data_IF_660098155929
#
_entry.id   IF_660098155929
#
_cell.length_a   1.000
_cell.length_b   1.000
_cell.length_c   1.000
_cell.angle_alpha   90.00
_cell.angle_beta   90.00
_cell.angle_gamma   90.00
#
_symmetry.space_group_name_H-M   'P 1'
#
loop_
_entity.id
_entity.type
_entity.pdbx_description
1 polymer ?
#
# COMPACT_ATOMS: atom_id res chain seq x y z
N UNK A 1 -49.93 36.40 40.54
CA UNK A 1 -49.54 36.07 39.26
C UNK A 1 -47.99 34.85 38.84
N UNK A 2 -48.06 33.70 39.42
CA UNK A 2 -46.64 33.56 39.41
C UNK A 2 -46.78 32.89 38.06
N UNK A 3 -45.37 33.33 37.75
CA UNK A 3 -44.75 32.71 36.20
C UNK A 3 -44.03 31.32 36.80
N UNK A 4 -44.13 30.42 36.54
CA UNK A 4 -43.79 29.02 36.18
C UNK A 4 -43.08 28.80 35.04
N UNK A 5 -41.70 29.26 35.28
CA UNK A 5 -40.82 29.02 34.21
C UNK A 5 -40.50 27.69 33.82
N UNK A 6 -41.21 26.80 32.74
CA UNK A 6 -41.03 25.87 31.89
C UNK A 6 -39.38 25.55 31.49
N UNK A 7 -38.96 24.72 32.85
CA UNK A 7 -37.77 24.28 32.32
C UNK A 7 -38.09 22.95 31.66
N UNK A 8 -37.80 23.04 30.24
CA UNK A 8 -37.82 21.28 29.59
C UNK A 8 -36.26 20.78 29.38
N UNK A 9 -36.25 19.65 29.75
CA UNK A 9 -34.72 19.05 29.82
C UNK A 9 -34.57 19.06 28.42
N UNK A 10 -32.77 19.19 28.67
CA UNK A 10 -32.07 19.61 27.24
C UNK A 10 -31.42 18.19 27.15
N UNK A 11 -32.47 17.93 25.97
CA UNK A 11 -31.80 16.42 25.17
C UNK A 11 -30.48 16.45 25.00
N UNK A 12 -29.91 15.58 24.95
CA UNK A 12 -28.29 15.46 24.62
C UNK A 12 -28.25 15.53 23.05
N UNK A 13 -27.67 16.57 22.73
CA UNK A 13 -27.39 16.48 20.81
C UNK A 13 -26.28 15.51 20.83
N UNK A 14 -26.73 14.10 20.19
CA UNK A 14 -26.43 13.09 19.60
C UNK A 14 -25.53 13.69 17.67
N UNK A 15 -24.34 13.63 18.40
CA UNK A 15 -23.69 13.85 17.07
C UNK A 15 -23.61 12.95 16.25
N UNK A 16 -23.60 12.57 15.21
CA UNK A 16 -23.74 12.07 13.62
C UNK A 16 -22.72 11.28 13.94
N UNK A 17 -22.67 9.80 13.66
CA UNK A 17 -22.18 8.77 13.62
C UNK A 17 -21.21 8.04 14.97
N UNK A 18 -21.98 8.65 16.31
CA UNK A 18 -21.19 7.69 17.83
C UNK A 18 -22.46 7.09 18.25
N UNK A 19 -21.70 5.71 18.09
CA UNK A 19 -23.06 4.90 18.89
C UNK A 19 -21.90 5.05 20.59
N UNK A 20 -22.21 5.59 21.04
CA UNK A 20 -21.86 5.99 22.62
C UNK A 20 -22.74 4.74 23.31
N UNK A 21 -22.33 3.65 23.50
CA UNK A 21 -23.02 2.71 24.30
C UNK A 21 -23.23 3.27 25.72
N UNK A 22 -24.36 3.37 25.73
CA UNK A 22 -24.70 3.84 27.36
C UNK A 22 -24.36 3.00 28.53
N UNK A 23 -23.82 3.44 29.29
CA UNK A 23 -23.37 2.75 30.66
C UNK A 23 -24.67 2.64 31.33
N UNK A 24 -25.43 1.86 31.44
CA UNK A 24 -26.59 1.64 31.81
C UNK A 24 -26.22 0.73 33.47
N UNK A 25 -26.33 1.35 34.40
CA UNK A 25 -26.20 0.93 35.85
C UNK A 25 -27.45 -0.29 35.61
N UNK A 26 -26.93 -1.43 35.41
CA UNK A 26 -27.44 -2.57 36.01
C UNK A 26 -27.14 -3.28 37.10
N UNK A 27 -27.65 -3.69 37.71
CA UNK A 27 -27.26 -4.71 38.89
C UNK A 27 -26.96 -6.14 38.27
N UNK A 28 -25.74 -5.86 38.41
CA UNK A 28 -25.18 -7.25 37.32
C UNK A 28 -24.01 -6.57 36.91
N UNK A 29 -23.41 -7.20 35.80
CA UNK A 29 -22.12 -6.92 34.67
C UNK A 29 -22.81 -6.36 33.53
N UNK A 30 -22.15 -5.44 32.95
CA UNK A 30 -22.19 -4.98 31.93
C UNK A 30 -21.00 -5.49 30.78
N UNK A 31 -21.66 -6.33 29.59
CA UNK A 31 -20.54 -6.96 28.35
C UNK A 31 -20.79 -6.55 27.48
N UNK A 32 -19.42 -6.17 27.03
CA UNK A 32 -19.99 -5.79 25.16
C UNK A 32 -18.56 -6.41 24.47
N UNK A 33 -18.69 -6.65 23.24
CA UNK A 33 -17.63 -7.78 22.62
C UNK A 33 -18.08 -7.31 21.17
N UNK A 34 -17.41 -7.50 20.36
CA UNK A 34 -17.59 -7.19 18.91
C UNK A 34 -16.18 -7.70 18.24
N UNK A 35 -15.85 -7.42 17.06
CA UNK A 35 -14.55 -8.07 16.00
C UNK A 35 -15.09 -7.01 14.62
N UNK A 36 -13.56 -6.56 14.18
CA UNK A 36 -14.02 -6.39 12.59
C UNK A 36 -12.35 -7.02 12.09
N UNK A 37 -12.31 -6.80 10.98
CA UNK A 37 -10.85 -7.44 9.96
C UNK A 37 -9.90 -7.18 11.25
N UNK A 38 -9.11 -6.23 11.55
CA UNK A 38 -8.07 -5.87 12.10
C UNK A 38 -7.92 -6.62 13.82
N UNK A 39 -9.15 -6.56 14.62
CA UNK A 39 -9.13 -6.77 15.83
C UNK A 39 -10.32 -7.08 16.41
N UNK A 40 -10.37 -7.84 17.47
CA UNK A 40 -11.73 -8.43 18.25
C UNK A 40 -11.34 -8.26 19.96
N UNK A 41 -12.90 -7.65 20.05
CA UNK A 41 -12.77 -7.31 21.67
C UNK A 41 -13.56 -7.74 22.55
N UNK A 42 -13.58 -7.93 23.73
CA UNK A 42 -14.23 -8.04 24.81
C UNK A 42 -14.21 -7.49 26.03
N UNK A 43 -15.44 -7.00 26.78
CA UNK A 43 -15.57 -6.07 28.18
C UNK A 43 -16.50 -6.90 29.10
N UNK A 44 -16.23 -6.50 30.01
CA UNK A 44 -16.68 -6.44 31.19
C UNK A 44 -16.87 -6.00 32.24
N UNK A 45 -17.74 -5.16 32.91
CA UNK A 45 -17.50 -4.42 34.42
C UNK A 45 -18.67 -5.11 34.83
N UNK A 46 -18.12 -4.69 36.66
CA UNK A 46 -19.03 -5.42 37.56
C UNK A 46 -18.80 -4.45 38.45
N UNK A 47 -20.04 -4.58 39.54
CA UNK A 47 -20.03 -3.45 40.47
C UNK A 47 -18.95 -4.10 41.83
N UNK A 48 -18.63 -5.51 41.67
CA UNK A 48 -18.20 -6.07 42.86
C UNK A 48 -19.37 -7.01 43.52
N UNK A 49 -18.40 -7.03 44.79
CA UNK A 49 -19.19 -7.15 45.84
C UNK A 49 -19.65 -6.59 46.98
N UNK A 50 -18.75 -5.58 47.15
CA UNK A 50 -18.73 -5.19 48.41
C UNK A 50 -19.27 -2.98 48.07
N UNK A 51 -19.27 -2.81 46.85
CA UNK A 51 -19.60 -1.76 46.32
C UNK A 51 -21.01 -1.92 45.79
N UNK A 52 -21.70 -0.11 46.35
CA UNK A 52 -23.09 -0.34 46.11
C UNK A 52 -23.75 0.40 44.74
N UNK A 53 -22.37 0.89 44.26
CA UNK A 53 -22.75 1.53 42.74
C UNK A 53 -21.40 1.32 41.45
N UNK A 54 -21.48 1.26 40.44
CA UNK A 54 -20.14 0.89 39.76
C UNK A 54 -20.11 2.80 39.24
N UNK A 55 -18.56 2.91 39.79
CA UNK A 55 -17.63 4.19 39.62
C UNK A 55 -17.38 3.87 38.17
N UNK A 56 -16.80 2.99 37.90
CA UNK A 56 -16.08 2.70 36.53
C UNK A 56 -16.96 3.21 35.40
N UNK A 57 -16.18 3.54 34.47
CA UNK A 57 -16.70 4.07 33.28
C UNK A 57 -16.24 3.48 31.87
N UNK A 58 -16.35 2.62 30.73
CA UNK A 58 -15.86 2.50 29.52
C UNK A 58 -16.02 2.73 28.45
N UNK A 59 -15.22 2.75 27.37
CA UNK A 59 -16.25 3.10 26.24
C UNK A 59 -15.13 2.44 25.21
N UNK A 60 -15.74 1.57 24.20
CA UNK A 60 -15.32 0.69 23.15
C UNK A 60 -16.11 1.44 21.74
N UNK A 61 -14.91 2.22 20.74
CA UNK A 61 -15.45 2.65 19.78
C UNK A 61 -14.28 3.08 19.01
N UNK A 62 -13.94 1.14 18.39
CA UNK A 62 -12.55 0.85 17.25
C UNK A 62 -12.67 2.34 16.19
N UNK A 63 -10.98 3.06 16.31
CA UNK A 63 -9.97 1.68 17.22
C UNK A 63 -10.16 2.33 18.46
N UNK A 64 -10.86 3.46 19.10
CA UNK A 64 -10.52 3.51 20.48
C UNK A 64 -10.82 3.11 21.56
N UNK A 65 -10.07 2.45 22.46
CA UNK A 65 -10.79 1.41 23.78
C UNK A 65 -10.50 2.74 25.22
N UNK A 66 -10.94 2.92 25.91
CA UNK A 66 -10.90 3.58 27.34
C UNK A 66 -11.31 2.79 28.22
N UNK A 67 -10.53 2.54 29.44
CA UNK A 67 -11.31 2.63 31.27
C UNK A 67 -10.78 3.61 31.77
N UNK A 68 -11.63 3.73 32.55
CA UNK A 68 -11.98 4.96 33.63
C UNK A 68 -12.49 4.58 35.16
N UNK A 69 -11.74 4.82 35.90
CA UNK A 69 -12.09 4.24 37.42
C UNK A 69 -12.31 5.94 38.47
N UNK A 70 -14.06 5.72 38.80
CA UNK A 70 -14.14 6.96 39.55
C UNK A 70 -13.60 6.95 40.42
N UNK A 71 -13.56 8.22 41.46
CA UNK A 71 -13.07 8.26 42.77
C UNK A 71 -13.78 9.67 42.79
N UNK A 72 -14.34 9.58 44.62
CA UNK A 72 -14.74 11.00 45.35
C UNK A 72 -16.21 11.11 45.79
N UNK A 73 -16.30 9.23 46.31
CA UNK A 73 -17.36 8.78 47.00
C UNK A 73 -18.81 9.57 47.12
N UNK A 74 -19.97 9.25 46.89
CA UNK A 74 -21.50 9.16 47.14
C UNK A 74 -21.78 9.95 45.79
N UNK A 75 -21.60 8.80 44.21
CA UNK A 75 -22.03 8.96 43.16
C UNK A 75 -21.07 10.10 42.45
N UNK A 76 -20.11 10.81 42.76
CA UNK A 76 -19.77 11.58 42.48
C UNK A 76 -18.46 11.71 41.50
N UNK A 77 -17.96 9.94 41.70
CA UNK A 77 -16.83 9.42 40.45
C UNK A 77 -17.58 8.30 39.53
N UNK A 78 -18.88 8.25 39.70
CA UNK A 78 -19.51 7.97 38.20
C UNK A 78 -19.94 8.98 37.19
N UNK A 79 -19.77 9.84 37.73
CA UNK A 79 -19.99 11.46 36.29
C UNK A 79 -18.68 11.73 35.92
N UNK A 80 -17.48 12.19 36.75
CA UNK A 80 -16.14 12.10 36.66
C UNK A 80 -15.40 11.31 35.60
N UNK A 81 -15.86 9.75 35.86
CA UNK A 81 -15.25 8.96 34.98
C UNK A 81 -16.32 9.08 33.81
N UNK A 82 -17.54 9.00 33.79
CA UNK A 82 -18.42 9.27 32.58
C UNK A 82 -17.95 10.39 31.97
N UNK A 83 -17.72 11.34 32.09
CA UNK A 83 -17.27 13.23 31.33
C UNK A 83 -15.71 12.67 31.08
N UNK A 84 -14.94 11.71 31.38
CA UNK A 84 -13.78 11.16 31.00
C UNK A 84 -13.88 10.91 29.87
N UNK A 85 -14.41 9.05 29.83
CA UNK A 85 -14.53 8.62 28.42
C UNK A 85 -15.41 9.10 27.55
N UNK A 86 -16.33 10.49 27.31
CA UNK A 86 -17.04 11.06 26.66
C UNK A 86 -16.22 11.94 26.18
N UNK A 87 -15.48 12.33 26.89
CA UNK A 87 -14.85 13.78 26.36
C UNK A 87 -13.45 13.23 25.68
N UNK A 88 -12.97 12.01 26.26
CA UNK A 88 -11.99 11.43 25.17
C UNK A 88 -12.19 10.91 23.66
N UNK A 89 -13.26 10.29 23.93
CA UNK A 89 -14.21 9.66 23.00
C UNK A 89 -14.45 10.72 21.82
N UNK A 90 -14.59 11.98 22.49
CA UNK A 90 -15.30 13.04 21.41
C UNK A 90 -14.16 13.46 20.32
N UNK A 91 -13.13 14.00 21.62
CA UNK A 91 -11.69 14.02 21.05
C UNK A 91 -10.40 13.26 20.57
N UNK A 92 -10.66 12.11 20.61
CA UNK A 92 -9.29 11.26 20.16
C UNK A 92 -9.39 11.08 18.82
N UNK A 93 -8.06 11.36 18.42
CA UNK A 93 -7.18 11.56 16.89
C UNK A 93 -7.69 9.97 15.94
N UNK A 94 -8.06 10.35 14.78
CA UNK A 94 -8.37 9.13 13.81
C UNK A 94 -7.00 8.15 13.15
N UNK A 95 -6.13 8.58 13.96
CA UNK A 95 -4.72 7.45 13.72
C UNK A 95 -3.94 7.32 15.24
N UNK A 96 -2.74 6.66 14.99
CA UNK A 96 -2.59 6.07 16.62
C UNK A 96 -1.41 7.28 16.61
N UNK A 97 -1.98 8.30 17.07
CA UNK A 97 -1.18 9.63 17.84
C UNK A 97 -1.28 9.82 19.17
N UNK A 98 -0.58 9.43 19.97
CA UNK A 98 -0.11 9.21 21.07
C UNK A 98 0.18 10.42 21.87
N UNK A 99 0.45 12.04 21.43
CA UNK A 99 0.42 13.47 21.80
C UNK A 99 -1.07 13.83 21.74
N UNK A 100 -1.57 13.45 20.67
CA UNK A 100 -2.98 13.86 20.35
C UNK A 100 -3.88 13.18 20.90
N UNK A 101 -3.95 11.44 21.36
CA UNK A 101 -4.47 11.20 22.66
C UNK A 101 -3.97 11.41 23.94
N UNK A 102 -3.09 11.77 24.44
CA UNK A 102 -2.86 12.68 25.41
C UNK A 102 -3.39 13.83 25.72
N UNK A 103 -3.42 14.64 24.54
CA UNK A 103 -4.00 15.89 24.59
C UNK A 103 -5.82 15.75 24.95
N UNK A 104 -6.24 14.74 24.53
CA UNK A 104 -7.15 14.16 24.76
C UNK A 104 -8.10 13.50 26.04
N UNK A 105 -7.02 13.15 26.50
CA UNK A 105 -6.99 12.94 28.31
C UNK A 105 -6.92 14.22 28.79
N UNK A 106 -6.73 15.34 29.11
CA UNK A 106 -5.99 16.26 29.71
C UNK A 106 -7.20 16.89 28.86
N UNK A 107 -7.80 17.35 27.75
CA UNK A 107 -9.11 17.78 27.66
C UNK A 107 -10.07 17.26 28.18
N UNK A 108 -10.30 15.80 28.90
CA UNK A 108 -11.50 15.28 29.93
C UNK A 108 -10.90 15.97 31.36
N UNK A 109 -9.58 15.95 31.55
CA UNK A 109 -9.48 16.50 33.14
C UNK A 109 -10.16 18.04 33.49
N UNK A 110 -9.48 18.82 32.44
CA UNK A 110 -10.38 20.02 31.99
C UNK A 110 -12.73 19.85 32.32
N UNK A 111 -12.66 19.15 31.23
CA UNK A 111 -13.90 18.75 30.97
C UNK A 111 -14.85 18.62 32.74
N UNK A 112 -13.96 17.43 33.27
CA UNK A 112 -14.49 17.06 34.87
C UNK A 112 -13.96 18.30 35.60
N UNK A 113 -13.16 19.18 36.09
CA UNK A 113 -13.33 20.60 36.51
C UNK A 113 -14.44 21.22 36.20
N UNK A 114 -14.79 21.72 34.84
CA UNK A 114 -15.89 22.28 34.76
C UNK A 114 -17.26 21.75 35.14
N UNK A 115 -17.26 20.65 34.93
CA UNK A 115 -18.91 19.65 35.25
C UNK A 115 -18.60 20.20 36.67
N UNK A 116 -17.98 19.81 37.54
CA UNK A 116 -18.09 20.12 38.92
C UNK A 116 -18.42 21.95 39.67
N UNK A 117 -17.71 22.45 38.52
CA UNK A 117 -18.21 24.18 38.58
C UNK A 117 -19.03 24.46 38.23
N UNK A 118 -19.81 23.62 37.12
CA UNK A 118 -21.46 23.84 36.65
C UNK A 118 -22.31 22.79 37.53
N UNK A 119 -22.35 22.09 38.73
CA UNK A 119 -23.00 21.14 39.10
C UNK A 119 -23.46 19.91 38.83
N UNK A 120 -22.38 19.24 37.72
CA UNK A 120 -22.45 17.96 37.05
C UNK A 120 -21.77 17.27 38.00
N UNK A 121 -21.73 16.55 39.37
CA UNK A 121 -21.45 15.80 40.28
C UNK A 121 -20.71 16.99 41.22
N UNK A 122 -19.73 16.74 42.22
CA UNK A 122 -19.07 17.58 43.23
C UNK A 122 -17.92 17.91 43.15
N UNK A 123 -17.63 18.98 43.75
CA UNK A 123 -16.24 19.27 44.08
C UNK A 123 -15.52 18.29 45.14
N UNK A 124 -14.44 18.01 44.08
CA UNK A 124 -13.08 16.75 44.64
C UNK A 124 -13.75 15.63 43.65
N UNK A 125 -14.63 15.71 42.90
CA UNK A 125 -14.57 14.42 42.29
C UNK A 125 -13.31 14.06 40.90
N UNK A 126 -12.98 12.68 40.76
CA UNK A 126 -12.49 12.71 40.19
C UNK A 126 -12.08 11.12 39.09
N UNK A 127 -11.19 11.15 38.55
CA UNK A 127 -10.88 9.45 37.90
C UNK A 127 -9.65 9.05 37.47
N UNK A 128 -9.63 7.94 36.92
CA UNK A 128 -8.64 7.74 36.15
C UNK A 128 -8.62 7.44 34.77
N UNK A 129 -7.92 6.98 33.79
CA UNK A 129 -8.15 6.91 32.48
C UNK A 129 -6.39 6.74 31.75
N UNK A 130 -7.28 5.32 31.22
CA UNK A 130 -5.81 4.36 30.47
C UNK A 130 -6.75 4.41 29.46
N UNK A 131 -6.07 4.54 28.15
CA UNK A 131 -6.92 4.86 26.64
C UNK A 131 -5.96 4.49 25.86
N UNK A 132 -6.30 3.42 24.72
CA UNK A 132 -5.68 2.85 23.64
C UNK A 132 -6.01 3.31 22.71
N UNK A 133 -5.19 3.60 21.43
CA UNK A 133 -5.87 3.81 20.14
C UNK A 133 -5.04 2.59 19.17
N UNK A 134 -5.93 2.03 18.58
CA UNK A 134 -4.94 0.97 18.16
C UNK A 134 -5.01 1.23 16.22
N UNK A 135 -4.01 1.42 15.21
CA UNK A 135 -4.01 1.57 13.78
C UNK A 135 -3.03 0.94 13.38
N UNK A 136 -3.49 -0.38 12.43
CA UNK A 136 -2.24 -1.35 11.64
C UNK A 136 -1.85 -1.51 13.07
N UNK A 137 -0.04 -1.48 12.60
CA UNK A 137 0.50 -2.10 13.92
C UNK A 137 0.89 -1.21 14.79
N UNK A 138 0.35 0.32 15.04
CA UNK A 138 0.55 0.44 16.17
C UNK A 138 -0.07 0.87 17.00
N UNK A 139 -0.15 1.08 18.16
CA UNK A 139 -0.81 1.35 19.59
C UNK A 139 -0.66 2.73 20.13
N UNK A 140 -1.57 3.52 20.42
CA UNK A 140 -1.11 5.40 21.12
C UNK A 140 -1.49 4.48 22.35
N UNK A 141 -0.85 4.90 23.61
CA UNK A 141 -1.28 4.43 24.70
C UNK A 141 -1.45 6.22 25.06
N UNK A 142 -2.57 6.69 26.38
CA UNK A 142 -2.27 7.65 27.28
C UNK A 142 -3.67 7.78 28.56
N UNK A 143 -2.30 7.46 29.77
CA UNK A 143 -2.84 7.25 30.76
C UNK A 143 -2.44 8.08 31.95
N UNK A 144 -3.40 8.17 32.89
CA UNK A 144 -3.21 9.09 34.55
C UNK A 144 -4.28 8.01 35.31
N UNK A 145 -3.61 8.07 36.39
CA UNK A 145 -3.92 6.77 37.52
C UNK A 145 -3.22 5.61 37.98
N UNK A 146 -4.05 4.73 38.26
CA UNK A 146 -2.91 3.13 38.44
C UNK A 146 -4.42 1.84 38.53
N UNK A 147 -5.37 2.85 37.38
CA UNK A 147 -5.74 1.65 36.10
C UNK A 147 -4.42 1.08 34.72
N UNK A 148 -4.45 -0.45 34.76
CA UNK A 148 -3.76 -0.40 34.05
C UNK A 148 -4.10 -0.65 32.58
N UNK A 149 -3.08 -0.91 31.97
CA UNK A 149 -2.63 -1.68 30.58
C UNK A 149 -1.44 -2.80 30.12
N UNK A 150 -1.89 -3.60 30.02
CA UNK A 150 -0.73 -4.73 29.81
C UNK A 150 -0.71 -5.21 28.04
N UNK A 151 0.08 -5.34 27.74
CA UNK A 151 0.80 -6.29 26.43
C UNK A 151 0.80 -7.78 26.78
N UNK A 152 -0.19 -8.51 26.16
CA UNK A 152 0.28 -10.31 25.98
C UNK A 152 0.86 -10.27 24.74
N UNK A 153 2.27 -10.82 24.62
CA UNK A 153 2.89 -10.95 23.82
C UNK A 153 3.73 -12.30 23.63
N UNK A 154 3.61 -13.45 22.91
CA UNK A 154 3.78 -14.56 22.57
C UNK A 154 3.81 -15.22 24.33
N UNK A 155 2.52 -14.66 24.59
CA UNK A 155 2.63 -15.49 25.49
C UNK A 155 2.70 -15.23 27.06
N UNK A 156 3.48 -13.89 26.97
CA UNK A 156 4.11 -12.96 27.78
C UNK A 156 3.27 -11.89 28.47
N UNK A 157 2.94 -11.75 29.70
CA UNK A 157 2.16 -10.79 29.97
C UNK A 157 3.15 -9.10 30.43
N UNK A 158 2.83 -8.01 29.73
CA UNK A 158 3.95 -6.89 30.46
C UNK A 158 2.95 -6.37 30.43
N UNK A 159 3.46 -5.54 31.82
CA UNK A 159 2.51 -3.98 32.40
C UNK A 159 2.97 -2.91 31.10
N UNK A 160 2.21 -2.31 30.37
CA UNK A 160 2.54 -0.79 29.13
C UNK A 160 2.61 0.24 30.18
N UNK A 161 1.63 0.63 31.37
CA UNK A 161 1.60 1.60 32.22
C UNK A 161 2.36 1.43 33.41
N UNK A 162 2.43 2.56 33.83
CA UNK A 162 2.94 2.96 35.13
C UNK A 162 2.05 3.55 36.19
N UNK A 163 1.93 2.98 36.91
CA UNK A 163 0.46 3.87 38.19
C UNK A 163 1.42 5.03 38.36
N UNK A 164 0.38 6.06 38.50
CA UNK A 164 0.52 7.03 39.57
C UNK A 164 -0.24 6.50 41.09
N UNK A 165 0.41 5.72 41.60
CA UNK A 165 0.36 5.61 42.88
C UNK A 165 1.24 5.82 44.11
N UNK A 166 1.09 6.26 45.62
CA UNK A 166 2.13 6.39 46.43
C UNK A 166 3.17 5.08 46.58
N UNK A 167 2.58 4.08 46.35
CA UNK A 167 3.43 2.70 46.69
C UNK A 167 4.02 2.23 45.05
N UNK A 168 3.79 2.45 44.03
CA UNK A 168 3.87 2.56 42.96
C UNK A 168 5.77 3.76 42.77
N UNK A 169 5.41 4.93 43.61
CA UNK A 169 6.48 5.65 44.05
C UNK A 169 7.42 5.25 44.77
N UNK A 170 7.30 4.62 45.81
CA UNK A 170 8.01 3.66 46.61
C UNK A 170 8.67 2.47 46.24
N UNK A 171 8.38 1.70 45.26
CA UNK A 171 8.82 1.06 44.32
C UNK A 171 9.99 1.69 43.46
N UNK A 172 9.92 2.36 42.93
CA UNK A 172 11.09 3.34 42.21
C UNK A 172 11.86 3.82 42.77
N UNK A 173 12.08 4.03 44.24
CA UNK A 173 12.62 4.80 45.18
C UNK A 173 13.26 3.85 45.98
N UNK A 174 12.64 2.18 45.80
CA UNK A 174 13.97 1.02 45.62
C UNK A 174 13.18 0.89 47.34
N UNK A 175 12.22 1.97 48.19
CA UNK A 175 12.34 1.74 49.61
C UNK A 175 10.99 0.28 49.64
N UNK A 176 10.28 -0.17 48.69
CA UNK A 176 9.80 -1.01 49.28
C UNK A 176 9.68 -1.90 48.01
N UNK A 177 9.57 -3.26 47.74
CA UNK A 177 9.51 -4.38 46.79
C UNK A 177 7.83 -4.20 46.31
N UNK A 178 7.52 -4.66 44.65
CA UNK A 178 6.22 -5.23 44.60
C UNK A 178 5.57 -5.67 45.04
N UNK A 179 5.58 -6.39 45.85
CA UNK A 179 4.94 -7.90 46.83
C UNK A 179 4.72 -6.69 48.04
N UNK A 180 5.54 -6.11 48.68
CA UNK A 180 5.16 -5.06 50.11
C UNK A 180 3.74 -4.68 49.61
N UNK A 181 4.37 -3.57 48.42
CA UNK A 181 3.28 -2.61 47.94
C UNK A 181 1.73 -2.92 47.21
N UNK A 182 2.12 -4.50 47.23
CA UNK A 182 0.31 -5.21 47.34
C UNK A 182 -0.34 -5.13 48.52
N UNK A 183 0.43 -5.02 49.45
CA UNK A 183 -0.53 -5.66 50.86
C UNK A 183 -0.10 -4.10 52.12
N UNK A 184 0.49 -3.16 51.03
CA UNK A 184 1.14 -1.77 51.85
C UNK A 184 -0.60 -0.46 51.96
N UNK A 185 -0.69 -0.34 53.37
CA UNK A 185 -1.80 0.32 53.87
C UNK A 185 -2.38 1.45 53.05
N UNK A 186 -1.30 2.18 52.27
CA UNK A 186 -1.82 3.30 50.99
C UNK A 186 -1.72 3.23 49.82
N UNK A 187 -2.09 1.56 49.66
CA UNK A 187 -1.63 1.24 48.49
C UNK A 187 -2.65 1.75 47.47
N UNK A 188 -4.00 2.23 48.03
CA UNK A 188 -5.05 3.02 46.93
C UNK A 188 -4.96 4.48 47.20
N UNK A 189 -3.98 5.20 47.08
CA UNK A 189 -3.44 6.53 47.49
C UNK A 189 -2.85 6.77 46.41
N UNK A 190 -4.04 7.45 45.23
CA UNK A 190 -3.23 7.90 43.95
C UNK A 190 -2.60 9.48 44.00
N UNK A 191 -1.48 9.17 43.39
CA UNK A 191 -1.16 10.42 43.32
C UNK A 191 -1.24 11.87 42.16
N UNK A 192 -1.67 10.97 40.65
CA UNK A 192 -2.29 11.96 39.72
C UNK A 192 -3.60 11.83 39.04
N UNK A 193 -4.27 12.14 38.67
CA UNK A 193 -6.02 11.91 38.68
C UNK A 193 -6.38 12.83 37.81
N UNK A 194 -7.13 12.79 37.32
CA UNK A 194 -8.43 13.67 36.40
C UNK A 194 -9.26 14.13 37.48
N UNK A 195 -9.07 15.74 37.03
CA UNK A 195 -10.60 15.98 37.59
C UNK A 195 -10.14 17.53 39.07
N UNK A 196 -8.75 16.98 39.71
CA UNK A 196 -8.03 17.89 40.50
C UNK A 196 -7.23 18.72 40.14
N UNK A 197 -6.19 19.16 39.35
CA UNK A 197 -5.22 19.87 39.01
C UNK A 197 -5.42 20.54 37.22
N UNK A 198 -5.78 21.60 37.19
CA UNK A 198 -6.01 22.56 35.94
C UNK A 198 -4.68 21.86 35.33
N UNK A 199 -3.25 21.78 35.77
CA UNK A 199 -1.75 21.42 34.74
C UNK A 199 -1.57 19.86 35.10
N UNK A 200 -2.60 19.14 35.24
CA UNK A 200 -2.40 17.56 35.15
C UNK A 200 -2.01 17.30 33.67
N UNK A 201 -0.65 16.68 33.71
CA UNK A 201 -0.29 16.01 32.23
C UNK A 201 -0.46 14.10 32.10
N UNK A 202 -0.93 13.88 30.98
CA UNK A 202 -1.10 12.68 30.99
C UNK A 202 0.34 11.82 30.70
N UNK A 203 1.00 10.38 30.93
CA UNK A 203 1.50 10.09 30.55
C UNK A 203 1.22 9.69 28.60
N UNK A 204 2.40 10.01 27.73
CA UNK A 204 1.57 9.12 26.51
C UNK A 204 2.74 8.39 25.46
N UNK A 205 2.52 7.82 24.92
CA UNK A 205 3.59 7.46 24.10
C UNK A 205 2.94 5.89 23.16
N UNK A 206 3.66 5.58 22.53
CA UNK A 206 3.53 4.98 21.17
C UNK A 206 4.28 3.58 21.07
N UNK A 207 3.55 1.99 21.14
CA UNK A 207 4.24 0.80 20.80
C UNK A 207 3.71 0.51 19.65
N UNK A 208 4.19 -0.81 19.14
CA UNK A 208 4.38 -1.58 18.26
C UNK A 208 3.13 -2.56 18.52
N UNK A 209 2.27 -3.40 18.04
CA UNK A 209 1.32 -4.12 18.52
C UNK A 209 1.65 -5.13 16.66
N UNK A 210 1.72 -6.52 17.21
CA UNK A 210 1.40 -7.29 16.46
C UNK A 210 0.37 -8.39 16.14
N UNK A 211 0.11 -9.30 14.82
CA UNK A 211 -0.82 -9.91 14.98
C UNK A 211 -0.76 -11.61 16.41
N UNK A 212 -1.90 -11.38 16.98
CA UNK A 212 -1.67 -12.58 17.67
C UNK A 212 -1.68 -11.73 19.31
N UNK A 213 -1.25 -10.56 19.63
CA UNK A 213 -1.03 -9.96 20.52
C UNK A 213 -2.43 -9.44 21.22
N UNK A 214 -2.79 -9.52 22.25
CA UNK A 214 -3.40 -9.34 23.21
C UNK A 214 -3.43 -8.45 24.07
N UNK A 215 -4.10 -7.14 24.02
CA UNK A 215 -3.69 -6.08 25.14
C UNK A 215 -5.25 -6.34 25.88
N UNK A 216 -4.98 -5.92 27.42
CA UNK A 216 -5.53 -5.95 28.36
C UNK A 216 -5.71 -4.46 29.03
N UNK A 217 -7.17 -3.56 29.20
CA UNK A 217 -7.13 -2.71 30.01
C UNK A 217 -7.97 -2.80 31.21
N UNK A 218 -8.02 -2.59 32.40
CA UNK A 218 -8.18 -2.79 33.29
C UNK A 218 -8.65 -1.55 34.55
N UNK A 219 -9.63 -1.42 35.67
CA UNK A 219 -9.69 -1.04 36.67
C UNK A 219 -8.62 -1.46 37.72
N UNK A 220 -8.25 -1.15 38.92
CA UNK A 220 -8.19 -1.15 40.08
C UNK A 220 -8.49 -2.24 40.59
N UNK A 221 -9.56 -2.60 40.54
CA UNK A 221 -10.76 -3.82 41.08
C UNK A 221 -10.13 -5.07 40.47
N UNK A 222 -9.14 -5.02 39.49
CA UNK A 222 -8.63 -6.66 38.63
C UNK A 222 -7.47 -6.41 39.45
N UNK A 223 -6.25 -5.44 39.15
CA UNK A 223 -4.85 -5.86 39.36
C UNK A 223 -4.84 -5.07 41.37
N UNK A 224 -5.75 -5.24 42.26
CA UNK A 224 -5.25 -4.97 43.31
C UNK A 224 -6.21 -6.36 43.98
N UNK A 225 -6.82 -7.07 42.95
CA UNK A 225 -7.24 -8.47 43.56
C UNK A 225 -6.53 -9.48 42.85
N UNK A 226 -5.85 -9.86 42.01
CA UNK A 226 -5.71 -11.15 40.92
C UNK A 226 -3.83 -10.53 40.43
N UNK A 227 -3.16 -11.00 40.78
CA UNK A 227 -1.86 -10.64 40.48
C UNK A 227 -1.54 -11.32 38.87
N UNK A 228 -0.17 -10.33 38.53
CA UNK A 228 -0.01 -10.17 37.32
C UNK A 228 0.12 -11.83 36.52
N UNK A 229 0.81 -12.79 37.47
CA UNK A 229 0.97 -14.69 36.69
C UNK A 229 -0.01 -14.82 36.85
N UNK A 230 -1.34 -14.90 37.37
CA UNK A 230 -2.74 -15.20 37.44
C UNK A 230 -3.69 -14.05 35.97
N UNK A 231 -3.01 -12.72 35.98
CA UNK A 231 -4.07 -12.37 35.04
C UNK A 231 -3.19 -13.20 33.50
N UNK A 232 -1.60 -13.47 33.86
CA UNK A 232 -1.17 -14.38 32.27
C UNK A 232 -1.93 -15.12 32.10
N UNK A 233 -2.04 -15.55 33.28
CA UNK A 233 -2.68 -17.45 33.18
C UNK A 233 -4.05 -17.63 32.22
N UNK A 234 -4.57 -16.45 33.14
CA UNK A 234 -6.15 -16.74 32.70
C UNK A 234 -6.47 -16.03 31.24
N UNK A 235 -5.36 -14.96 30.70
CA UNK A 235 -5.45 -14.42 29.43
C UNK A 235 -4.98 -15.21 28.72
N UNK A 236 -4.09 -15.80 28.58
CA UNK A 236 -3.46 -16.96 28.06
C UNK A 236 -4.11 -18.26 27.37
N UNK A 237 -5.08 -18.46 28.57
CA UNK A 237 -5.64 -20.04 28.26
C UNK A 237 -7.41 -19.50 27.36
N UNK A 238 -7.55 -18.39 27.44
CA UNK A 238 -8.95 -17.70 27.01
C UNK A 238 -8.73 -18.01 25.50
N UNK A 239 -9.65 -18.49 25.06
CA UNK A 239 -9.97 -18.62 23.25
C UNK A 239 -10.89 -17.85 22.82
N UNK A 240 -11.18 -16.25 23.61
CA UNK A 240 -11.61 -15.52 22.72
C UNK A 240 -11.42 -14.18 23.63
N UNK A 241 -11.29 -12.66 23.41
CA UNK A 241 -11.38 -11.34 24.45
C UNK A 241 -12.36 -11.46 25.37
N UNK A 242 -13.82 -11.73 25.25
CA UNK A 242 -14.77 -11.85 26.01
C UNK A 242 -14.53 -12.99 27.05
N UNK A 243 -14.25 -14.04 26.35
CA UNK A 243 -13.78 -15.00 27.48
C UNK A 243 -13.17 -14.64 28.56
N UNK A 244 -11.74 -13.90 28.32
CA UNK A 244 -10.85 -13.52 28.95
C UNK A 244 -11.44 -12.36 29.73
N UNK A 245 -12.03 -11.83 29.53
CA UNK A 245 -12.41 -10.45 30.37
C UNK A 245 -13.61 -11.16 31.52
N UNK A 246 -14.71 -12.23 31.27
CA UNK A 246 -15.65 -12.89 32.18
C UNK A 246 -14.58 -13.39 32.87
N UNK A 247 -13.20 -14.76 32.82
CA UNK A 247 -12.49 -15.27 33.54
C UNK A 247 -11.98 -14.16 34.99
N UNK A 248 -11.25 -12.93 33.89
CA UNK A 248 -10.67 -11.85 35.12
C UNK A 248 -11.49 -11.49 35.81
N UNK A 249 -12.28 -11.14 35.41
CA UNK A 249 -13.36 -10.09 36.61
C UNK A 249 -14.15 -11.23 37.02
N UNK A 250 -14.31 -12.29 37.32
CA UNK A 250 -14.96 -13.41 37.96
C UNK A 250 -13.62 -13.97 39.08
N UNK A 251 -12.34 -13.83 38.79
CA UNK A 251 -11.04 -14.18 39.19
C UNK A 251 -11.34 -12.57 40.16
N UNK A 252 -11.42 -12.19 40.10
CA UNK A 252 -11.25 -10.47 40.84
C UNK A 252 -12.69 -10.51 41.86
N UNK A 253 -14.15 -11.24 41.79
CA UNK A 253 -14.85 -11.35 42.24
C UNK A 253 -14.79 -12.31 43.63
N UNK A 254 -14.19 -13.49 43.13
CA UNK A 254 -13.77 -15.00 43.85
C UNK A 254 -12.88 -14.72 45.16
N UNK A 255 -12.13 -13.88 44.85
CA UNK A 255 -10.83 -13.13 45.78
C UNK A 255 -11.45 -11.86 46.48
N UNK A 256 -12.31 -11.73 46.91
CA UNK A 256 -13.12 -10.87 47.40
C UNK A 256 -14.17 -9.60 46.76
N UNK A 257 -13.97 -9.38 45.55
CA UNK A 257 -14.85 -8.41 44.94
C UNK A 257 -14.53 -7.04 45.46
N UNK A 258 -13.66 -6.77 46.28
CA UNK A 258 -13.85 -5.40 47.07
C UNK A 258 -14.21 -3.99 46.48
N UNK A 259 -13.88 -3.76 44.84
CA UNK A 259 -14.26 -2.72 44.44
C UNK A 259 -15.00 -2.59 43.12
N UNK A 260 -15.36 -2.12 42.19
CA UNK A 260 -15.66 -1.81 41.13
C UNK A 260 -14.33 -2.65 40.13
N UNK A 261 -15.21 -3.36 39.08
CA UNK A 261 -13.96 -3.99 38.79
C UNK A 261 -14.38 -3.83 36.91
N UNK A 262 -13.46 -3.25 36.39
CA UNK A 262 -13.76 -3.24 34.69
C UNK A 262 -12.74 -3.68 33.80
N UNK A 263 -12.96 -4.82 33.11
CA UNK A 263 -11.50 -5.47 32.02
C UNK A 263 -12.38 -5.29 30.57
N UNK A 264 -11.33 -4.55 29.91
CA UNK A 264 -11.54 -5.08 28.20
C UNK A 264 -10.47 -5.82 27.87
N UNK A 265 -10.83 -6.26 27.12
CA UNK A 265 -9.32 -6.93 26.45
C UNK A 265 -9.71 -6.89 24.45
N UNK A 266 -8.67 -6.78 24.14
CA UNK A 266 -8.32 -6.43 22.44
C UNK A 266 -7.75 -7.68 21.78
N UNK A 267 -7.94 -8.69 21.25
CA UNK A 267 -7.10 -9.36 20.29
C UNK A 267 -6.68 -8.56 19.20
N UNK A 268 -5.55 -8.10 18.38
CA UNK A 268 -4.91 -8.21 17.38
C UNK A 268 -4.91 -9.33 16.12
N UNK A 269 -5.89 -9.08 15.43
CA UNK A 269 -5.65 -10.39 14.46
C UNK A 269 -5.44 -10.04 13.20
N UNK A 270 -5.14 -8.66 12.79
CA UNK A 270 -4.03 -8.06 11.84
C UNK A 270 -3.50 -7.18 11.68
N UNK A 271 -2.28 -7.09 11.85
CA UNK A 271 -1.65 -5.77 11.84
C UNK A 271 -1.14 -4.87 10.75
N UNK A 272 -2.22 -5.16 9.56
CA UNK A 272 -1.61 -4.84 8.23
C UNK A 272 -0.62 -4.83 7.49
N UNK A 273 0.58 -5.54 7.57
CA UNK A 273 1.27 -5.38 7.41
C UNK A 273 1.84 -6.14 6.15
N UNK A 274 0.71 -7.40 6.27
CA UNK A 274 0.91 -7.96 4.93
C UNK A 274 -0.20 -7.24 4.09
N UNK A 275 -1.16 -6.56 4.49
CA UNK A 275 -1.93 -5.69 3.02
C UNK A 275 -1.00 -4.27 2.63
N UNK A 276 0.03 -3.76 3.70
CA UNK A 276 0.76 -2.43 3.54
C UNK A 276 1.50 -3.22 2.56
N UNK A 277 2.22 -4.43 2.49
CA UNK A 277 3.58 -5.13 1.91
C UNK A 277 2.84 -5.28 0.11
N UNK A 278 1.99 -5.99 0.33
CA UNK A 278 1.22 -6.12 -0.66
C UNK A 278 0.91 -5.13 -1.63
N UNK A 279 0.04 -3.71 -0.97
CA UNK A 279 -0.28 -2.71 -1.64
C UNK A 279 1.17 -2.20 -2.50
N UNK A 280 2.17 -1.91 -1.37
CA UNK A 280 3.83 -1.32 -2.28
C UNK A 280 4.01 -2.22 -2.93
N UNK A 281 4.22 -3.82 -3.15
CA UNK A 281 4.39 -4.18 -4.23
C UNK A 281 3.97 -4.37 -5.41
N UNK A 282 2.25 -4.14 -5.23
CA UNK A 282 1.70 -3.66 -6.91
C UNK A 282 1.82 -2.39 -7.41
N UNK A 283 2.20 -1.27 -6.40
CA UNK A 283 2.66 0.30 -6.91
C UNK A 283 3.78 -0.51 -7.46
N UNK A 284 4.97 -1.03 -7.30
CA UNK A 284 6.55 -1.07 -7.51
C UNK A 284 6.21 -2.06 -8.88
N UNK A 285 5.64 -2.29 -8.82
CA UNK A 285 4.75 -3.59 -10.23
C UNK A 285 4.32 -2.72 -10.91
N UNK A 286 2.92 -2.31 -11.15
CA UNK A 286 2.49 -0.96 -11.53
C UNK A 286 3.87 0.19 -12.40
N UNK A 287 4.57 0.68 -11.77
CA UNK A 287 5.30 1.78 -11.95
C UNK A 287 6.45 0.70 -13.09
N UNK A 288 7.26 -0.13 -12.64
CA UNK A 288 7.91 -0.89 -13.59
C UNK A 288 7.56 -1.00 -15.20
N UNK A 289 5.66 -1.76 -14.71
CA UNK A 289 5.24 -2.33 -16.08
C UNK A 289 5.19 -0.67 -16.87
N UNK A 290 4.11 -0.26 -16.58
CA UNK A 290 4.38 1.37 -17.04
C UNK A 290 5.78 1.74 -17.81
N UNK A 291 6.77 2.31 -16.89
CA UNK A 291 8.33 2.71 -17.31
C UNK A 291 8.48 1.61 -18.78
N UNK A 292 8.65 0.45 -18.65
CA UNK A 292 8.74 -0.70 -19.69
C UNK A 292 7.86 -0.45 -21.18
N UNK A 293 6.28 -0.21 -20.44
CA UNK A 293 5.94 -0.03 -22.02
C UNK A 293 5.89 1.60 -22.36
N UNK A 294 6.49 2.73 -21.50
CA UNK A 294 6.90 3.92 -22.69
C UNK A 294 8.49 3.62 -23.34
N UNK A 295 9.20 2.64 -22.72
CA UNK A 295 10.25 2.27 -23.51
C UNK A 295 10.13 1.78 -24.77
N UNK A 296 9.49 0.83 -24.66
CA UNK A 296 8.53 0.22 -26.00
C UNK A 296 8.19 0.95 -27.10
N UNK A 297 7.44 1.72 -26.56
CA UNK A 297 7.17 3.10 -27.00
C UNK A 297 7.62 3.76 -27.57
N UNK A 298 8.47 4.57 -27.20
CA UNK A 298 9.84 5.52 -27.37
C UNK A 298 10.79 4.84 -28.57
N UNK A 299 10.92 3.35 -28.47
CA UNK A 299 11.50 2.07 -29.60
C UNK A 299 10.95 1.94 -30.76
N UNK A 300 9.27 2.20 -30.63
CA UNK A 300 8.91 1.46 -31.75
C UNK A 300 8.71 2.98 -32.08
N UNK A 301 8.73 4.26 -31.67
CA UNK A 301 8.57 5.48 -32.30
C UNK A 301 10.04 5.76 -32.78
N UNK A 302 10.79 5.59 -32.49
CA UNK A 302 12.48 5.47 -33.10
C UNK A 302 12.15 4.51 -34.26
N UNK A 303 12.14 3.77 -34.07
CA UNK A 303 12.18 2.57 -35.33
C UNK A 303 11.08 3.52 -36.28
N UNK A 304 9.93 3.59 -36.61
CA UNK A 304 9.40 4.51 -37.36
C UNK A 304 10.12 5.49 -38.52
N UNK A 305 10.59 6.50 -37.55
CA UNK A 305 11.32 7.19 -37.24
C UNK A 305 12.31 7.16 -38.52
N UNK A 306 12.92 6.73 -38.33
CA UNK A 306 14.56 5.42 -38.60
C UNK A 306 13.97 4.69 -40.26
N UNK A 307 12.97 4.13 -40.10
CA UNK A 307 11.98 3.46 -41.32
C UNK A 307 11.93 4.37 -42.41
N UNK A 308 10.95 5.79 -41.70
CA UNK A 308 10.64 6.63 -42.58
C UNK A 308 12.09 7.42 -42.90
N UNK A 309 12.79 7.81 -42.79
CA UNK A 309 14.52 8.36 -42.85
C UNK A 309 15.05 8.35 -44.05
N UNK A 310 14.69 6.49 -44.44
CA UNK A 310 15.42 5.59 -45.76
C UNK A 310 14.95 6.10 -46.49
N UNK A 311 15.10 6.08 -48.03
CA UNK A 311 14.59 6.07 -49.15
C UNK A 311 16.03 5.28 -50.21
N UNK A 312 15.03 4.37 -51.14
CA UNK A 312 15.59 3.40 -52.35
C UNK A 312 14.62 3.76 -53.78
N UNK A 313 15.59 3.13 -54.45
CA UNK A 313 14.90 2.88 -56.12
C UNK A 313 14.59 1.77 -56.25
N UNK A 314 13.73 1.05 -56.96
CA UNK A 314 13.36 -0.33 -56.82
C UNK A 314 12.10 -0.26 -57.82
N UNK A 315 12.35 -1.13 -58.65
CA UNK A 315 11.06 -1.72 -59.52
C UNK A 315 9.92 -1.17 -59.27
N UNK A 316 8.79 -0.55 -59.94
CA UNK A 316 7.25 -0.44 -60.02
C UNK A 316 6.92 -0.80 -61.37
N UNK A 317 6.91 -1.85 -61.42
CA UNK A 317 6.07 -2.84 -62.96
C UNK A 317 7.61 -2.81 -63.63
N UNK A 318 7.24 -2.19 -64.65
CA UNK A 318 8.29 -2.13 -65.89
C UNK A 318 9.58 -0.39 -65.90
N UNK A 319 9.04 0.54 -64.64
CA UNK A 319 9.35 1.40 -64.60
C UNK A 319 10.24 1.38 -63.26
N UNK A 320 11.02 2.51 -62.96
CA UNK A 320 11.84 2.99 -61.84
C UNK A 320 10.67 3.81 -60.73
N UNK A 321 10.31 3.22 -59.70
CA UNK A 321 9.93 3.72 -58.61
C UNK A 321 10.83 4.58 -57.27
N UNK A 322 10.50 5.37 -56.96
CA UNK A 322 10.91 6.21 -55.16
C UNK A 322 10.32 5.72 -54.23
N UNK A 323 11.17 5.14 -53.66
CA UNK A 323 10.20 4.56 -52.21
C UNK A 323 10.98 5.00 -50.94
N UNK A 324 9.92 5.63 -50.18
CA UNK A 324 10.48 5.88 -48.73
C UNK A 324 10.63 4.28 -47.70
N UNK A 325 11.23 4.17 -47.27
CA UNK A 325 11.31 3.50 -46.54
C UNK A 325 12.39 2.01 -46.35
N UNK A 326 12.25 0.88 -46.01
CA UNK A 326 13.13 -0.03 -46.01
C UNK A 326 12.77 -1.35 -47.23
N UNK A 327 13.46 -1.55 -48.14
CA UNK A 327 13.20 -2.50 -48.65
C UNK A 327 12.82 -4.36 -47.88
N UNK A 328 11.86 -4.58 -47.73
CA UNK A 328 11.49 -5.69 -46.38
C UNK A 328 9.93 -5.16 -46.02
N UNK A 329 9.84 -6.62 -45.18
CA UNK A 329 8.47 -6.74 -44.55
C UNK A 329 8.85 -7.00 -42.94
N UNK A 330 8.01 -6.41 -42.34
CA UNK A 330 8.11 -6.62 -40.53
C UNK A 330 6.62 -6.98 -40.48
N UNK A 331 6.44 -8.43 -39.79
CA UNK A 331 5.33 -8.95 -39.55
C UNK A 331 4.50 -9.15 -40.39
N UNK A 332 4.47 -9.36 -41.86
CA UNK A 332 3.75 -9.41 -42.78
C UNK A 332 3.53 -8.13 -43.38
N UNK A 333 3.88 -7.08 -43.12
CA UNK A 333 3.87 -5.52 -43.39
C UNK A 333 4.77 -5.01 -43.72
N UNK A 334 4.52 -4.36 -45.50
CA UNK A 334 5.64 -3.76 -45.87
C UNK A 334 6.55 -2.33 -45.11
N UNK A 335 7.59 -2.68 -44.86
CA UNK A 335 8.33 -1.39 -44.17
C UNK A 335 8.82 -0.07 -45.33
N UNK A 336 8.04 -0.22 -46.49
CA UNK A 336 8.23 0.59 -47.40
C UNK A 336 7.02 1.46 -48.19
N UNK A 337 6.94 2.40 -48.67
CA UNK A 337 6.10 2.89 -49.41
C UNK A 337 6.31 3.85 -50.73
N UNK A 338 5.59 3.19 -51.90
CA UNK A 338 6.05 4.26 -53.39
C UNK A 338 5.78 5.25 -52.80
N UNK A 339 6.82 6.42 -53.11
CA UNK A 339 6.28 7.93 -52.82
C UNK A 339 5.98 8.48 -54.71
N UNK A 340 6.69 8.49 -55.50
CA UNK A 340 6.61 8.72 -56.52
C UNK A 340 6.95 7.44 -57.96
N UNK A 341 5.93 7.19 -58.33
CA UNK A 341 6.44 6.35 -59.63
C UNK A 341 6.86 7.16 -61.11
N UNK A 342 8.30 6.78 -61.64
CA UNK A 342 8.97 7.27 -62.46
C UNK A 342 8.75 7.20 -63.65
N UNK A 343 8.95 7.63 -64.80
CA UNK A 343 8.43 7.01 -66.72
C UNK A 343 10.37 6.53 -67.13
N UNK A 344 10.94 6.51 -66.32
CA UNK A 344 12.01 5.17 -66.72
C UNK A 344 11.49 4.03 -66.68
N UNK A 345 11.82 3.79 -68.29
CA UNK A 345 11.74 2.02 -68.48
C UNK A 345 13.09 1.34 -67.85
N UNK A 346 12.92 0.33 -67.01
CA UNK A 346 14.25 -0.45 -66.90
C UNK A 346 14.63 -1.02 -68.03
N UNK A 347 13.56 -1.65 -68.92
CA UNK A 347 14.67 -2.58 -70.10
C UNK A 347 15.71 -1.14 -71.06
N UNK A 348 15.72 -0.34 -70.54
CA UNK A 348 16.25 1.08 -71.34
C UNK A 348 17.67 1.09 -71.07
N UNK A 349 17.53 0.95 -69.17
CA UNK A 349 18.76 1.12 -68.96
C UNK A 349 19.85 0.01 -69.02
N UNK A 350 21.34 -0.15 -68.49
CA UNK A 350 22.20 -0.92 -68.94
C UNK A 350 22.10 -2.23 -67.72
N UNK A 351 22.58 -3.42 -67.67
CA UNK A 351 22.11 -4.60 -67.01
C UNK A 351 22.13 -4.64 -65.83
N UNK A 352 23.78 -3.44 -65.65
CA UNK A 352 24.59 -3.84 -63.93
C UNK A 352 23.21 -2.67 -63.19
N UNK A 353 22.88 -1.84 -64.04
CA UNK A 353 21.90 -0.80 -63.21
C UNK A 353 20.54 -1.59 -62.86
N UNK A 354 19.89 -2.48 -64.22
CA UNK A 354 18.75 -3.60 -63.95
C UNK A 354 18.76 -3.99 -62.84
N UNK A 355 20.20 -5.00 -62.48
CA UNK A 355 20.35 -5.75 -61.54
C UNK A 355 20.37 -5.30 -60.09
N UNK A 356 21.17 -3.92 -59.65
CA UNK A 356 21.28 -3.21 -58.82
C UNK A 356 19.52 -2.54 -58.54
N UNK A 357 18.83 -1.71 -59.36
CA UNK A 357 17.48 -1.82 -59.32
C UNK A 357 16.52 -3.16 -58.13
N UNK A 358 16.83 -4.21 -58.71
CA UNK A 358 16.21 -5.66 -58.55
C UNK A 358 16.37 -5.54 -56.74
N UNK A 359 17.61 -5.18 -56.29
CA UNK A 359 17.75 -5.70 -54.85
C UNK A 359 17.67 -3.85 -54.04
N UNK A 360 17.01 -3.08 -54.85
CA UNK A 360 17.11 -1.70 -54.21
C UNK A 360 18.31 -0.65 -54.12
N UNK A 361 18.51 0.16 -54.62
CA UNK A 361 19.56 1.15 -54.44
C UNK A 361 18.91 2.15 -53.58
N UNK A 362 20.26 2.37 -52.57
CA UNK A 362 19.58 2.83 -51.50
C UNK A 362 19.94 3.85 -51.48
N UNK A 363 19.51 5.42 -50.98
CA UNK A 363 19.75 6.99 -51.65
C UNK A 363 19.69 7.34 -49.86
N UNK A 364 20.55 8.39 -50.09
CA UNK A 364 20.26 9.21 -48.78
C UNK A 364 18.92 10.50 -48.93
N UNK A 365 18.67 10.67 -49.63
CA UNK A 365 17.13 11.97 -49.49
C UNK A 365 16.26 11.85 -50.79
N UNK A 366 15.06 11.82 -50.87
CA UNK A 366 14.50 12.39 -52.30
C UNK A 366 14.99 12.92 -53.36
N UNK A 367 15.70 14.06 -52.68
CA UNK A 367 16.47 15.20 -53.62
C UNK A 367 17.44 13.91 -54.68
N UNK A 368 18.30 13.06 -53.92
CA UNK A 368 19.18 12.45 -54.32
C UNK A 368 18.26 11.37 -55.33
N UNK A 369 17.58 10.63 -54.77
CA UNK A 369 16.57 10.07 -56.02
C UNK A 369 15.67 10.11 -57.38
N UNK A 370 15.47 11.99 -57.43
CA UNK A 370 14.93 12.35 -58.26
C UNK A 370 16.23 12.56 -59.31
N UNK A 371 17.51 13.03 -58.52
CA UNK A 371 18.84 13.30 -59.26
C UNK A 371 19.47 12.32 -60.27
N UNK A 372 19.34 10.91 -59.59
CA UNK A 372 19.79 9.32 -60.30
C UNK A 372 18.78 9.45 -61.36
N UNK A 373 17.42 9.74 -60.91
CA UNK A 373 16.64 9.23 -61.99
C UNK A 373 16.22 10.11 -63.17
N UNK A 374 16.54 11.45 -63.17
CA UNK A 374 16.90 12.20 -64.30
C UNK A 374 18.45 12.03 -64.80
N UNK A 375 19.58 11.54 -64.33
CA UNK A 375 20.73 11.32 -64.88
C UNK A 375 20.56 9.88 -65.66
N UNK A 376 19.55 8.61 -65.46
CA UNK A 376 19.15 8.19 -66.23
C UNK A 376 17.87 8.35 -67.48
N UNK A 377 17.66 9.16 -67.11
CA UNK A 377 17.05 10.04 -68.37
C UNK A 377 18.29 10.54 -69.38
N UNK A 378 18.59 11.04 -69.28
CA UNK A 378 20.11 11.87 -69.53
C UNK A 378 20.52 11.12 -70.42
N UNK A 379 21.21 9.78 -69.52
CA UNK A 379 21.92 8.28 -70.58
C UNK A 379 21.17 8.13 -71.10
N UNK A 380 19.91 7.17 -71.36
CA UNK A 380 18.64 6.92 -71.98
C UNK A 380 18.61 8.10 -73.41
N UNK A 381 18.19 9.29 -72.95
CA UNK A 381 18.07 9.94 -74.68
C UNK A 381 19.45 10.34 -75.32
N UNK A 382 20.34 10.44 -74.57
CA UNK A 382 22.13 10.45 -74.82
C UNK A 382 22.22 8.95 -75.73
N UNK A 383 21.50 7.93 -75.61
CA UNK A 383 21.90 6.37 -76.26
C UNK A 383 20.67 6.64 -77.49
N UNK A 384 19.78 7.29 -77.43
CA UNK A 384 18.66 7.23 -78.25
C UNK A 384 19.25 8.33 -79.22
N UNK A 385 19.87 9.51 -79.08
CA UNK A 385 20.22 9.99 -80.06
C UNK A 385 21.42 9.72 -80.74
N UNK A 386 22.70 9.00 -80.12
CA UNK A 386 23.60 8.19 -80.47
C UNK A 386 23.30 7.19 -81.73
N UNK A 387 22.27 6.31 -81.42
CA UNK A 387 21.30 5.23 -82.18
C UNK A 387 20.35 5.80 -83.56
N UNK A 388 20.18 7.29 -82.97
CA UNK A 388 19.18 7.70 -84.36
C UNK A 388 20.69 8.25 -85.69
N UNK A 389 22.01 8.95 -84.47
CA UNK A 389 23.00 9.64 -85.33
C UNK A 389 23.34 7.93 -85.88
N UNK A 390 23.95 7.11 -85.68
CA UNK A 390 24.35 5.82 -86.16
C UNK A 390 23.72 5.23 -87.18
N UNK A 391 22.26 5.56 -86.72
CA UNK A 391 21.46 4.78 -87.80
C UNK A 391 20.95 5.58 -89.35
N UNK A 392 21.46 7.06 -88.96
CA UNK A 392 21.57 7.90 -90.24
C UNK A 392 22.85 8.14 -91.07
N UNK A 393 23.79 7.90 -90.44
CA UNK A 393 24.98 7.44 -90.82
C UNK A 393 25.06 5.79 -91.56
N UNK A 394 24.86 5.15 -91.04
CA UNK A 394 24.64 3.53 -91.72
C UNK A 394 23.47 3.70 -93.08
N UNK A 395 22.21 4.68 -93.21
CA UNK A 395 22.07 5.24 -94.48
C UNK A 395 22.67 5.70 -95.69
N UNK A 396 23.46 6.55 -95.18
CA UNK A 396 24.55 7.24 -95.97
C UNK A 396 25.54 6.70 -96.61
N UNK A 397 25.84 5.61 -96.65
CA UNK A 397 26.87 4.62 -96.96
C UNK A 397 26.30 3.03 -97.64
N UNK A 398 24.89 3.29 -97.81
CA UNK A 398 24.37 2.30 -98.81
C UNK A 398 24.62 2.13 -100.64
N UNK A 399 25.36 1.97 -100.61
CA UNK A 399 25.65 1.70 -102.31
C UNK A 399 26.23 0.18 -102.60
N UNK A 400 25.02 -0.27 -103.24
CA UNK A 400 24.76 -1.16 -103.85
C UNK A 400 25.72 -2.94 -104.63
N UNK A 401 24.92 -3.91 -104.69
CA UNK A 401 25.33 -5.38 -104.10
C UNK A 401 26.10 -6.06 -105.09
N UNK A 402 26.63 -6.88 -104.26
CA UNK A 402 26.78 -8.21 -105.72
C UNK A 402 27.54 -9.55 -104.90
N UNK A 403 27.40 -10.71 -104.73
CA UNK A 403 28.33 -11.89 -104.71
C UNK A 403 27.94 -12.87 -103.71
N UNK A 404 26.80 -14.08 -104.14
CA UNK A 404 26.59 -15.13 -103.70
C UNK A 404 28.06 -15.96 -103.56
N UNK A 405 27.94 -17.04 -102.33
CA UNK A 405 27.92 -17.94 -102.63
C UNK A 405 27.95 -18.84 -100.94
N UNK A 406 26.53 -19.79 -100.76
CA UNK A 406 26.45 -21.12 -99.96
C UNK A 406 27.70 -21.81 -99.67
N UNK A 407 27.32 -22.49 -98.40
CA UNK A 407 27.70 -23.71 -98.17
C UNK A 407 27.42 -24.39 -96.78
N UNK A 408 26.38 -24.98 -96.53
CA UNK A 408 26.28 -26.07 -95.09
C UNK A 408 27.31 -26.96 -95.30
N UNK A 409 27.05 -27.87 -94.65
CA UNK A 409 26.70 -27.85 -93.20
C UNK A 409 27.99 -29.10 -92.32
N UNK A 410 27.43 -29.05 -90.91
CA UNK A 410 28.23 -29.92 -90.23
C UNK A 410 29.91 -30.02 -89.36
N UNK A 411 29.66 -30.29 -88.06
CA UNK A 411 30.20 -31.23 -87.19
C UNK A 411 30.14 -30.82 -85.72
N UNK A 412 29.46 -32.25 -84.82
CA UNK A 412 30.16 -32.22 -83.49
C UNK A 412 30.93 -32.60 -83.45
N UNK A 413 32.11 -33.39 -82.72
CA UNK A 413 31.57 -33.85 -81.15
C UNK A 413 32.08 -33.32 -79.79
N UNK A 414 31.60 -33.99 -79.16
CA UNK A 414 32.05 -34.77 -78.10
C UNK A 414 33.33 -34.13 -77.24
N UNK A 415 33.16 -34.48 -75.85
CA UNK A 415 34.25 -35.11 -75.21
C UNK A 415 34.47 -34.45 -74.01
N UNK A 416 33.50 -34.93 -72.53
CA UNK A 416 34.36 -35.39 -71.23
C UNK A 416 34.92 -34.64 -70.35
N UNK A 417 34.40 -34.98 -68.99
CA UNK A 417 33.90 -36.10 -68.07
C UNK A 417 35.22 -35.36 -67.05
N UNK A 418 34.19 -35.85 -65.88
CA UNK A 418 35.07 -36.47 -64.27
C UNK A 418 35.75 -35.11 -63.39
N UNK A 419 35.13 -34.81 -62.26
CA UNK A 419 34.94 -35.85 -60.65
C UNK A 419 35.68 -35.35 -60.04
N UNK A 420 35.18 -35.58 -58.79
CA UNK A 420 35.25 -35.66 -57.49
C UNK A 420 35.27 -34.74 -56.33
N UNK A 421 34.38 -35.23 -55.58
CA UNK A 421 33.86 -35.54 -55.01
C UNK A 421 35.07 -35.34 -53.14
N UNK A 422 34.63 -35.39 -52.37
CA UNK A 422 34.66 -35.83 -50.59
C UNK A 422 34.53 -34.91 -50.20
N UNK A 423 33.49 -34.93 -49.14
CA UNK A 423 33.23 -35.42 -47.56
C UNK A 423 33.89 -35.55 -46.43
N UNK A 424 32.95 -35.40 -45.61
CA UNK A 424 33.54 -35.44 -44.08
C UNK A 424 33.73 -34.44 -43.43
N UNK A 425 32.53 -34.27 -42.64
CA UNK A 425 32.12 -35.18 -41.04
C UNK A 425 33.17 -34.87 -40.54
N UNK A 426 32.78 -34.52 -38.98
CA UNK A 426 32.86 -35.23 -37.32
C UNK A 426 32.23 -33.83 -36.61
N UNK A 427 30.88 -33.96 -35.26
CA UNK A 427 31.35 -34.87 -34.81
C UNK A 427 32.05 -33.93 -33.13
N UNK A 428 31.10 -34.12 -31.92
CA UNK A 428 32.29 -34.15 -30.35
C UNK A 428 31.18 -33.28 -29.95
N UNK A 429 30.00 -33.47 -29.36
CA UNK A 429 30.07 -34.03 -27.62
C UNK A 429 30.63 -32.95 -26.66
N UNK A 430 30.71 -32.20 -25.64
CA UNK A 430 29.54 -33.01 -24.60
C UNK A 430 30.07 -31.96 -23.09
N UNK A 431 29.17 -31.69 -22.42
CA UNK A 431 29.09 -31.80 -21.01
C UNK A 431 29.63 -30.59 -19.97
N UNK A 432 29.55 -30.41 -19.20
CA UNK A 432 28.92 -30.80 -17.99
C UNK A 432 29.26 -29.85 -16.64
N UNK A 433 27.74 -29.68 -15.85
CA UNK A 433 28.48 -29.47 -15.36
C UNK A 433 28.69 -28.56 -14.24
N UNK A 434 27.93 -27.92 -13.22
CA UNK A 434 27.47 -27.66 -11.73
C UNK A 434 28.16 -26.71 -11.38
N UNK A 435 26.86 -26.17 -10.20
CA UNK A 435 27.23 -25.90 -8.88
C UNK A 435 26.35 -24.81 -8.92
#
# INVERSE_FOLDING_TARGET
MSDEQNTQPIEPVEAPGRAILPVENRVGADAVSGSNHFISWGCRSDVGLVRGHNEDSFIVRTPLFVVSDGMGGHAAGEVASSIAVETIGAQAPAEADDILLGAAVEAANLAIIKGAEEGRGKPGMGCTATAVLIKGEHMAVAHVGDSRAYLLHEGRLVRVTHDHSFVEELVDAGEITEDEARVHPSRSVITRALGSDPEMYADHFTLDVHNGDRIILCSDGLSSMVDDAEIELLAVSSASPQAAADKLVSAALSAGGADNVTVLVIDILNDGLAEAARKRLLQRIGTFTAGVLVTLVAVAALFIAFVKSEWYLAPDGETVGIYQGINGEFAGMPLYTLVEPTTVQIKDLPDAVQTQLERGIPVSTEAEAHAIVESYRDQIDAEKTRAAEKAEEAKSDGGDPTGATVTDPNEAPEGEAAAGANAAQTEGQSSGGGA
#
